data_IF_522516092801
#
_entry.id   IF_522516092801
#
_cell.length_a   1.000
_cell.length_b   1.000
_cell.length_c   1.000
_cell.angle_alpha   90.00
_cell.angle_beta   90.00
_cell.angle_gamma   90.00
#
_symmetry.space_group_name_H-M   'P 1'
#
loop_
_entity.id
_entity.type
_entity.pdbx_description
1 polymer ?
#
# COMPACT_ATOMS: atom_id res chain seq x y z
N UNK A 1 7.50 39.40 -21.20
CA UNK A 1 6.39 39.16 -20.34
C UNK A 1 7.15 38.59 -19.12
N UNK A 2 7.20 38.81 -17.81
CA UNK A 2 7.22 37.95 -16.59
C UNK A 2 6.61 37.18 -16.28
N UNK A 3 6.97 35.76 -16.35
CA UNK A 3 5.92 34.55 -16.08
C UNK A 3 5.28 34.62 -14.90
N UNK A 4 4.10 34.88 -14.63
CA UNK A 4 3.19 34.92 -13.43
C UNK A 4 3.90 34.27 -11.67
N UNK A 5 4.07 35.22 -11.20
CA UNK A 5 5.06 34.71 -9.79
C UNK A 5 4.08 33.46 -9.15
N UNK A 6 3.46 32.60 -9.67
CA UNK A 6 2.90 31.58 -9.26
C UNK A 6 1.25 31.53 -9.14
N UNK A 7 0.75 30.53 -8.86
CA UNK A 7 -0.69 30.50 -8.39
C UNK A 7 -1.18 30.03 -7.03
N UNK A 8 -2.02 30.68 -6.79
CA UNK A 8 -2.42 31.04 -5.57
C UNK A 8 -4.19 30.00 -5.73
N UNK A 9 -4.08 28.54 -5.22
CA UNK A 9 -5.32 28.02 -4.93
C UNK A 9 -6.24 27.89 -4.10
N UNK A 10 -7.20 27.95 -4.20
CA UNK A 10 -8.25 28.73 -3.50
C UNK A 10 -9.36 27.82 -3.31
N UNK A 11 -9.38 27.39 -2.21
CA UNK A 11 -11.21 26.17 -2.03
C UNK A 11 -11.60 26.18 -0.43
N UNK A 12 -12.81 25.70 -0.11
CA UNK A 12 -13.61 25.77 0.74
C UNK A 12 -12.59 25.10 2.08
N UNK A 13 -11.79 24.11 1.73
CA UNK A 13 -10.93 23.53 2.70
C UNK A 13 -9.89 23.00 2.19
N UNK A 14 -9.26 23.28 2.81
CA UNK A 14 -7.92 22.62 2.27
C UNK A 14 -6.97 21.36 3.56
N UNK A 15 -6.56 20.25 3.20
CA UNK A 15 -6.52 19.33 4.22
C UNK A 15 -4.81 19.13 3.90
N UNK A 16 -3.78 19.81 4.90
CA UNK A 16 -2.93 19.95 4.66
C UNK A 16 -1.84 18.45 4.72
N UNK A 17 -2.54 17.19 5.57
CA UNK A 17 -1.75 16.40 6.10
C UNK A 17 -0.19 16.86 6.76
N UNK A 18 -0.35 17.54 7.82
CA UNK A 18 1.50 18.33 7.84
C UNK A 18 1.92 16.95 8.78
N UNK A 19 2.92 16.73 8.35
CA UNK A 19 4.00 16.11 9.26
C UNK A 19 3.94 16.12 10.91
N UNK A 20 3.51 17.46 11.34
CA UNK A 20 3.89 18.29 12.66
C UNK A 20 2.30 18.82 12.58
N UNK A 21 2.42 19.21 13.77
CA UNK A 21 1.12 19.77 14.03
C UNK A 21 0.91 21.41 14.24
N UNK A 22 2.14 21.71 12.85
CA UNK A 22 2.32 23.36 12.59
C UNK A 22 0.85 23.98 11.92
N UNK A 23 -0.12 23.31 11.17
CA UNK A 23 -1.07 23.62 11.00
C UNK A 23 -2.24 22.52 11.39
N UNK A 24 -3.46 23.36 11.28
CA UNK A 24 -4.87 22.26 11.60
C UNK A 24 -4.77 21.29 11.01
N UNK A 25 -5.81 20.45 11.26
CA UNK A 25 -6.17 19.33 10.50
C UNK A 25 -6.92 19.44 9.06
N UNK A 26 -7.84 20.70 9.33
CA UNK A 26 -8.49 20.73 7.87
C UNK A 26 -8.96 22.60 8.12
N UNK A 27 -7.98 23.14 6.85
CA UNK A 27 -8.47 24.98 7.39
C UNK A 27 -9.33 25.64 6.32
N UNK A 28 -10.24 25.83 6.56
CA UNK A 28 -11.59 26.16 6.21
C UNK A 28 -11.18 27.70 5.59
N UNK A 29 -11.71 27.92 4.35
CA UNK A 29 -11.21 29.03 3.15
C UNK A 29 -9.40 29.35 3.40
N UNK A 30 -9.27 27.68 3.03
CA UNK A 30 -7.97 27.62 2.58
C UNK A 30 -7.74 27.96 1.39
N UNK A 31 -6.14 27.99 1.42
CA UNK A 31 -5.37 28.21 -0.12
C UNK A 31 -3.83 27.74 0.03
N UNK A 32 -3.22 27.04 -1.37
CA UNK A 32 -2.16 26.79 -1.61
C UNK A 32 -1.88 27.82 -2.59
N UNK A 33 -0.14 28.21 -2.15
CA UNK A 33 0.50 29.13 -3.14
C UNK A 33 1.48 28.35 -3.52
N UNK A 34 1.28 27.99 -4.60
CA UNK A 34 2.69 27.50 -5.57
C UNK A 34 3.45 27.99 -6.72
N UNK A 35 4.66 27.85 -6.25
CA UNK A 35 5.47 28.54 -7.27
C UNK A 35 6.57 27.71 -7.95
N UNK A 36 6.89 27.83 -9.47
CA UNK A 36 8.09 26.49 -10.26
C UNK A 36 7.68 25.38 -9.74
N UNK A 37 6.52 24.73 -9.82
CA UNK A 37 6.18 23.49 -9.31
C UNK A 37 6.14 23.06 -7.77
N UNK A 38 6.84 23.95 -6.89
CA UNK A 38 6.63 23.57 -5.45
C UNK A 38 5.70 24.37 -4.93
N UNK A 39 5.07 23.94 -3.74
CA UNK A 39 4.33 24.42 -2.77
C UNK A 39 5.04 25.75 -2.13
N UNK A 40 4.47 26.56 -1.84
CA UNK A 40 5.50 27.60 -0.91
C UNK A 40 4.68 27.79 0.17
N UNK A 41 3.25 27.77 0.53
CA UNK A 41 2.66 28.43 1.21
C UNK A 41 1.33 27.66 1.68
N UNK A 42 0.71 27.44 2.43
CA UNK A 42 -0.53 26.65 2.81
C UNK A 42 -1.11 27.40 3.80
N UNK A 43 -2.46 27.51 3.79
CA UNK A 43 -2.92 28.17 5.09
C UNK A 43 -4.55 29.12 4.49
N UNK A 44 -4.97 30.06 5.65
CA UNK A 44 -5.88 30.98 5.30
C UNK A 44 -5.99 31.68 3.90
N UNK A 45 -7.24 31.68 3.12
CA UNK A 45 -6.72 32.04 1.82
C UNK A 45 -7.01 33.78 2.22
N UNK A 46 -7.07 34.38 3.36
CA UNK A 46 -7.32 35.93 3.09
C UNK A 46 -5.80 36.19 4.05
N UNK A 47 -4.66 35.11 4.37
CA UNK A 47 -3.53 35.52 4.68
C UNK A 47 -2.45 35.39 3.39
N UNK A 48 -3.36 34.82 2.89
CA UNK A 48 -2.47 34.86 1.26
C UNK A 48 -2.37 35.03 0.07
N UNK A 49 -3.78 36.03 0.16
CA UNK A 49 -4.59 36.98 -0.96
C UNK A 49 -3.45 37.97 -1.03
N UNK A 50 -3.87 39.03 -1.99
CA UNK A 50 -2.35 39.62 -2.07
C UNK A 50 -0.99 39.57 -2.79
N UNK A 51 -0.52 38.10 -2.93
CA UNK A 51 0.68 37.44 -3.23
C UNK A 51 0.67 37.61 -5.13
N UNK A 52 1.56 38.25 -5.54
CA UNK A 52 1.72 38.62 -7.17
C UNK A 52 1.16 37.20 -7.46
N UNK A 53 0.82 36.05 -7.17
CA UNK A 53 0.30 34.53 -8.21
C UNK A 53 -1.23 34.69 -8.74
N UNK A 54 -1.38 34.11 -9.90
CA UNK A 54 -2.84 34.09 -10.65
C UNK A 54 -3.65 32.73 -9.26
N UNK A 55 -4.94 33.44 -8.89
CA UNK A 55 -5.87 32.58 -8.30
C UNK A 55 -6.50 32.07 -9.21
N UNK A 56 -6.31 30.79 -8.71
CA UNK A 56 -7.42 29.51 -9.36
C UNK A 56 -8.50 29.10 -8.23
N UNK A 57 -9.54 28.85 -8.47
CA UNK A 57 -10.85 28.72 -7.89
C UNK A 57 -11.01 27.43 -7.97
N UNK A 58 -11.08 26.45 -6.58
CA UNK A 58 -11.67 24.82 -6.74
C UNK A 58 -13.14 25.27 -5.74
N UNK A 59 -13.73 25.85 -6.13
CA UNK A 59 -15.53 25.85 -5.81
C UNK A 59 -16.00 25.04 -4.81
N UNK A 60 -15.97 23.76 -5.50
CA UNK A 60 -16.69 22.68 -4.96
C UNK A 60 -15.81 21.34 -4.59
N UNK A 61 -14.42 21.75 -3.85
CA UNK A 61 -13.48 20.61 -3.88
C UNK A 61 -12.61 20.95 -2.40
N UNK A 62 -12.46 19.80 -2.09
CA UNK A 62 -11.36 19.82 -0.90
C UNK A 62 -9.92 19.81 -1.15
N UNK A 63 -8.80 20.74 -1.38
CA UNK A 63 -7.30 20.35 -1.72
C UNK A 63 -6.92 19.77 -0.84
N UNK A 64 -5.95 18.24 -0.90
CA UNK A 64 -5.40 17.58 -0.15
C UNK A 64 -3.89 16.70 -0.94
N UNK A 65 -3.13 16.30 0.04
CA UNK A 65 -2.17 15.61 -0.75
C UNK A 65 -2.03 14.60 -2.02
N UNK A 66 -2.02 14.09 -3.04
CA UNK A 66 -1.77 12.61 -3.46
C UNK A 66 -1.21 11.48 -2.50
N UNK A 67 -2.45 10.62 -2.77
CA UNK A 67 -2.37 8.97 -2.47
C UNK A 67 -1.06 8.61 -2.39
N UNK A 68 -0.89 7.50 -1.66
CA UNK A 68 0.82 6.53 -1.87
C UNK A 68 -0.18 5.40 -1.79
N UNK A 69 -0.13 4.64 -2.34
CA UNK A 69 -0.40 3.02 -2.58
C UNK A 69 1.24 1.93 -2.00
N UNK A 70 1.12 1.44 -0.68
CA UNK A 70 1.87 1.05 -0.44
C UNK A 70 2.04 -0.21 -0.44
N UNK A 71 1.24 -1.38 -1.59
CA UNK A 71 1.15 -3.04 -1.46
C UNK A 71 0.02 -2.96 -2.82
N UNK A 72 0.89 -3.51 -3.82
CA UNK A 72 0.00 -4.15 -5.28
C UNK A 72 0.36 -4.95 -5.66
N UNK A 73 -0.32 -5.65 -6.68
CA UNK A 73 0.38 -6.88 -7.67
C UNK A 73 0.15 -6.59 -9.03
N UNK A 74 0.00 -5.66 -9.47
CA UNK A 74 -0.43 -5.27 -11.13
C UNK A 74 -0.10 -6.46 -12.15
N UNK A 75 0.77 -6.92 -12.04
CA UNK A 75 0.79 -8.14 -12.33
C UNK A 75 -0.36 -8.60 -12.69
N UNK A 76 -1.38 -9.22 -12.00
CA UNK A 76 -2.55 -9.68 -11.25
C UNK A 76 -3.55 -8.97 -11.81
N UNK A 77 -3.79 -7.87 -12.27
CA UNK A 77 -4.43 -7.21 -13.25
C UNK A 77 -5.57 -7.47 -14.13
N UNK A 78 -4.50 -8.69 -15.24
CA UNK A 78 -5.32 -9.19 -16.46
C UNK A 78 -6.66 -10.32 -15.74
N UNK A 79 -6.22 -11.00 -14.27
CA UNK A 79 -7.43 -11.98 -13.46
C UNK A 79 -8.14 -10.54 -12.25
N UNK A 80 -8.82 -9.94 -13.09
CA UNK A 80 -9.54 -8.64 -12.21
C UNK A 80 -10.76 -9.41 -12.39
N UNK A 81 -11.33 -10.41 -13.36
CA UNK A 81 -12.54 -10.75 -13.18
C UNK A 81 -13.09 -11.86 -11.64
N UNK A 82 -11.87 -12.36 -10.92
CA UNK A 82 -11.49 -12.83 -9.88
C UNK A 82 -11.80 -12.13 -9.03
N UNK A 83 -11.46 -11.17 -8.67
CA UNK A 83 -12.16 -9.98 -7.58
C UNK A 83 -13.69 -9.62 -7.79
N UNK A 84 -14.28 -10.21 -9.00
CA UNK A 84 -15.87 -9.45 -8.79
C UNK A 84 -16.48 -10.55 -8.26
N UNK A 85 -15.83 -11.86 -8.42
CA UNK A 85 -17.13 -12.71 -7.88
C UNK A 85 -17.39 -12.82 -5.92
N UNK A 86 -17.71 -12.36 -5.57
CA UNK A 86 -18.35 -12.03 -4.24
C UNK A 86 -18.57 -13.21 -3.30
N UNK A 87 -17.82 -13.37 -2.34
CA UNK A 87 -18.19 -15.31 -1.72
C UNK A 87 -17.31 -16.42 -1.97
N UNK A 88 -16.68 -16.21 -3.34
CA UNK A 88 -16.33 -17.57 -3.55
C UNK A 88 -15.12 -17.64 -2.54
N UNK A 89 -14.17 -16.56 -2.03
CA UNK A 89 -12.87 -16.98 -0.82
C UNK A 89 -13.55 -17.45 0.51
N UNK A 90 -14.69 -16.71 0.85
CA UNK A 90 -15.05 -16.62 2.25
C UNK A 90 -14.38 -17.52 3.45
N UNK A 91 -13.28 -17.05 3.76
CA UNK A 91 -12.49 -17.77 4.81
C UNK A 91 -11.51 -18.97 3.99
N UNK A 92 -11.53 -19.13 2.56
CA UNK A 92 -10.59 -20.46 2.41
C UNK A 92 -9.30 -19.64 0.98
N UNK A 93 -8.58 -19.28 1.78
CA UNK A 93 -7.35 -18.75 1.28
C UNK A 93 -6.59 -19.56 0.52
N UNK A 94 -6.67 -20.93 0.69
CA UNK A 94 -5.79 -22.26 0.07
C UNK A 94 -6.49 -21.85 -1.36
N UNK A 95 -8.15 -22.07 -1.03
CA UNK A 95 -9.01 -22.47 -2.22
C UNK A 95 -9.09 -21.69 -3.13
N UNK A 96 -8.67 -20.20 -2.46
CA UNK A 96 -8.90 -18.96 -3.37
C UNK A 96 -7.17 -18.96 -4.30
N UNK A 97 -6.55 -19.36 -3.46
CA UNK A 97 -5.24 -19.44 -4.29
C UNK A 97 -5.05 -20.23 -5.82
N UNK A 98 -5.92 -21.59 -5.17
CA UNK A 98 -6.06 -22.12 -6.20
C UNK A 98 -6.73 -21.96 -7.48
N UNK A 99 -7.34 -20.77 -7.39
CA UNK A 99 -8.49 -20.69 -8.38
C UNK A 99 -7.54 -19.54 -8.96
N UNK A 100 -6.96 -18.42 -8.21
CA UNK A 100 -5.84 -17.86 -8.84
C UNK A 100 -4.84 -18.57 -10.02
N UNK A 101 -4.15 -19.62 -9.41
CA UNK A 101 -3.61 -20.49 -10.24
C UNK A 101 -4.05 -21.23 -11.16
N UNK A 102 -5.38 -21.48 -11.00
CA UNK A 102 -5.40 -22.81 -12.24
C UNK A 102 -6.26 -21.55 -13.37
N UNK A 103 -6.64 -20.27 -13.65
CA UNK A 103 -6.56 -19.01 -13.99
C UNK A 103 -5.50 -18.58 -14.91
N UNK A 104 -4.35 -18.87 -13.99
CA UNK A 104 -3.22 -18.28 -14.64
C UNK A 104 -2.67 -19.43 -15.49
N UNK A 105 -2.76 -21.14 -15.38
CA UNK A 105 -2.05 -21.78 -15.84
C UNK A 105 -2.95 -22.28 -17.75
N UNK A 106 -4.48 -21.53 -17.39
CA UNK A 106 -5.56 -22.30 -18.41
C UNK A 106 -5.70 -20.92 -19.58
N UNK A 107 -5.13 -19.67 -18.54
CA UNK A 107 -5.07 -18.52 -19.58
C UNK A 107 -4.71 -18.38 -20.60
N UNK A 108 -5.03 -18.18 -21.39
CA UNK A 108 -4.43 -18.03 -23.14
C UNK A 108 -3.69 -16.13 -23.13
N UNK A 109 -3.47 -15.98 -21.87
CA UNK A 109 -3.24 -14.54 -21.74
C UNK A 109 -1.61 -14.11 -22.11
N UNK A 110 -1.56 -13.49 -23.07
CA UNK A 110 -0.13 -13.47 -23.22
C UNK A 110 0.50 -12.17 -22.88
N UNK A 111 1.84 -11.75 -22.56
CA UNK A 111 2.50 -10.95 -21.76
C UNK A 111 2.20 -9.69 -22.46
N UNK A 112 1.67 -9.36 -23.68
CA UNK A 112 1.09 -8.02 -24.02
C UNK A 112 -0.12 -7.75 -23.47
N UNK A 113 -1.05 -8.63 -23.05
CA UNK A 113 -2.55 -8.84 -22.27
C UNK A 113 -2.13 -8.17 -20.65
N UNK A 114 -1.02 -9.13 -20.47
CA UNK A 114 -0.54 -8.99 -18.85
C UNK A 114 0.07 -7.58 -18.79
N UNK A 115 0.91 -6.97 -19.84
CA UNK A 115 0.79 -5.38 -19.55
C UNK A 115 -0.06 -4.42 -19.79
N UNK A 116 -1.23 -4.63 -20.69
CA UNK A 116 -1.93 -3.39 -21.04
C UNK A 116 -3.29 -3.70 -19.93
N UNK A 117 -3.28 -4.61 -19.22
CA UNK A 117 -3.88 -4.34 -17.76
C UNK A 117 -3.53 -4.26 -16.60
N UNK A 118 -2.24 -4.39 -16.83
CA UNK A 118 -1.55 -3.63 -15.67
C UNK A 118 -1.34 -2.37 -15.62
N UNK A 119 -0.98 -1.69 -17.07
CA UNK A 119 -0.85 0.07 -17.81
C UNK A 119 -2.88 0.52 -17.45
N UNK A 120 -3.66 -0.47 -17.23
CA UNK A 120 -4.88 0.45 -17.02
C UNK A 120 -5.29 0.27 -15.44
N UNK A 121 -4.41 -0.55 -15.03
CA UNK A 121 -4.42 -0.72 -13.38
C UNK A 121 -3.89 0.86 -13.48
N UNK A 122 -2.94 0.97 -13.33
CA UNK A 122 -1.76 2.18 -13.04
C UNK A 122 -2.64 3.26 -13.53
N UNK A 123 -3.14 3.26 -14.53
CA UNK A 123 -4.05 4.63 -15.00
C UNK A 123 -5.13 4.96 -14.02
N UNK A 124 -5.97 3.75 -13.75
CA UNK A 124 -6.79 3.50 -12.69
C UNK A 124 -6.26 4.04 -11.22
N UNK A 125 -4.96 4.00 -10.86
CA UNK A 125 -4.70 4.90 -9.78
C UNK A 125 -4.04 5.80 -10.11
N UNK A 126 -3.55 6.62 -10.55
CA UNK A 126 -3.29 7.54 -10.88
C UNK A 126 -4.77 8.29 -11.39
N UNK A 127 -5.48 8.12 -12.02
CA UNK A 127 -7.00 8.93 -11.64
C UNK A 127 -7.75 9.03 -10.44
N UNK A 128 -7.49 7.90 -9.81
CA UNK A 128 -7.57 7.89 -7.96
C UNK A 128 -6.76 8.98 -7.26
N UNK A 129 -5.92 9.44 -8.11
CA UNK A 129 -4.78 10.20 -7.57
C UNK A 129 -3.63 9.95 -6.65
N UNK A 130 -3.51 8.49 -6.66
CA UNK A 130 -2.38 8.02 -6.64
C UNK A 130 -1.13 8.66 -7.33
N UNK A 131 0.03 8.98 -6.69
CA UNK A 131 1.46 9.56 -6.43
C UNK A 131 2.89 8.24 -6.69
N UNK A 132 2.32 7.84 -5.46
CA UNK A 132 3.61 6.58 -4.92
C UNK A 132 2.97 5.18 -4.92
N UNK A 133 3.47 4.55 -5.34
CA UNK A 133 3.46 3.19 -5.49
C UNK A 133 3.95 2.28 -5.01
N UNK A 134 3.99 1.26 -4.54
CA UNK A 134 4.87 -0.08 -4.28
C UNK A 134 4.18 -1.41 -4.48
N UNK A 135 5.14 -1.62 -5.28
CA UNK A 135 4.14 -2.54 -6.43
C UNK A 135 5.13 -4.41 -6.47
N UNK A 136 4.51 -5.65 -6.24
CA UNK A 136 5.55 -6.93 -5.84
C UNK A 136 4.83 -7.90 -6.97
N UNK A 137 5.99 -8.29 -6.99
CA UNK A 137 5.47 -9.54 -8.59
C UNK A 137 6.55 -10.34 -9.15
N UNK A 138 6.51 -11.45 -9.82
CA UNK A 138 7.26 -11.96 -10.69
C UNK A 138 7.13 -11.49 -12.03
N UNK A 139 6.55 -10.89 -12.68
CA UNK A 139 6.65 -10.06 -14.17
C UNK A 139 6.67 -8.55 -13.79
N UNK A 140 8.20 -7.61 -13.98
CA UNK A 140 8.44 -6.42 -13.58
C UNK A 140 7.26 -5.32 -14.89
N UNK A 141 6.17 -5.86 -15.34
CA UNK A 141 5.23 -5.37 -15.91
C UNK A 141 5.11 -3.35 -15.60
N UNK A 142 5.10 -3.83 -14.37
CA UNK A 142 5.00 -2.16 -14.19
C UNK A 142 5.62 -0.95 -13.60
N UNK A 143 7.10 -1.50 -13.69
CA UNK A 143 8.46 -0.83 -13.49
C UNK A 143 8.27 0.62 -14.69
N UNK A 144 8.39 -0.03 -15.56
CA UNK A 144 8.77 0.71 -17.02
C UNK A 144 7.61 1.56 -17.49
N UNK A 145 5.87 1.21 -17.27
CA UNK A 145 4.94 1.83 -17.62
C UNK A 145 4.81 2.82 -16.40
N UNK A 146 4.85 2.48 -15.14
CA UNK A 146 4.91 3.79 -14.27
C UNK A 146 5.30 4.65 -14.15
N UNK A 147 6.39 4.82 -15.26
CA UNK A 147 7.42 6.46 -15.61
C UNK A 147 6.65 7.21 -16.69
N UNK A 148 5.41 6.16 -17.68
CA UNK A 148 4.27 7.08 -18.04
C UNK A 148 3.22 8.05 -17.57
N UNK A 149 2.93 7.48 -16.21
CA UNK A 149 2.03 8.28 -15.38
C UNK A 149 2.96 9.37 -14.24
N UNK A 150 3.94 9.68 -14.10
CA UNK A 150 4.67 10.82 -13.37
C UNK A 150 4.61 10.01 -11.72
N UNK A 151 4.40 8.68 -11.91
CA UNK A 151 4.22 7.84 -10.79
C UNK A 151 5.58 7.93 -9.98
N UNK A 152 6.25 7.98 -8.59
CA UNK A 152 7.18 7.54 -8.03
C UNK A 152 6.37 5.89 -7.57
N UNK A 153 7.21 4.96 -8.27
CA UNK A 153 6.72 3.16 -8.05
C UNK A 153 8.42 2.91 -7.59
N UNK A 154 7.82 2.04 -6.64
CA UNK A 154 9.35 0.46 -6.40
C UNK A 154 8.56 -0.64 -6.70
N UNK A 155 9.36 -1.58 -7.64
CA UNK A 155 8.97 -2.74 -7.32
C UNK A 155 9.62 -3.98 -6.65
N UNK A 156 9.48 -4.65 -6.27
CA UNK A 156 9.70 -6.00 -5.52
C UNK A 156 9.88 -7.39 -6.56
N UNK A 157 10.67 -7.85 -6.35
CA UNK A 157 10.69 -9.33 -6.90
C UNK A 157 10.45 -9.95 -6.16
N UNK A 158 9.36 -10.48 -5.99
CA UNK A 158 9.08 -12.16 -5.47
C UNK A 158 9.81 -13.19 -5.65
N UNK A 159 10.39 -13.53 -4.24
CA UNK A 159 10.61 -14.75 -4.65
C UNK A 159 10.28 -16.23 -3.43
N UNK A 160 9.93 -16.81 -4.07
CA UNK A 160 9.50 -18.63 -3.63
C UNK A 160 10.73 -19.06 -2.76
N UNK A 161 10.09 -20.38 -2.26
CA UNK A 161 11.33 -21.61 -2.42
C UNK A 161 11.31 -21.96 -1.20
N UNK A 162 9.59 -23.44 -0.89
CA UNK A 162 10.30 -24.08 0.59
C UNK A 162 11.04 -25.30 0.33
N UNK A 163 10.96 -25.91 -1.02
CA UNK A 163 11.93 -27.37 -1.18
C UNK A 163 13.26 -26.92 -1.25
N UNK A 164 13.81 -27.86 -1.19
CA UNK A 164 15.54 -27.99 -1.62
C UNK A 164 16.19 -27.48 -2.67
N UNK A 165 15.05 -27.71 -4.05
CA UNK A 165 15.23 -27.35 -5.11
C UNK A 165 14.85 -25.63 -5.67
N UNK A 166 13.52 -25.39 -4.85
CA UNK A 166 13.24 -23.60 -4.60
C UNK A 166 14.11 -23.01 -3.84
N UNK A 167 14.87 -23.49 -2.79
CA UNK A 167 16.25 -22.85 -1.89
C UNK A 167 17.63 -22.65 -3.12
N UNK A 168 17.70 -23.40 -3.50
CA UNK A 168 18.62 -23.28 -4.58
C UNK A 168 18.41 -22.26 -5.70
N UNK A 169 17.32 -22.72 -6.25
CA UNK A 169 17.05 -21.70 -7.60
C UNK A 169 16.98 -20.48 -7.22
N UNK A 170 16.33 -19.74 -5.63
CA UNK A 170 16.51 -18.68 -5.46
C UNK A 170 17.71 -17.90 -5.05
N UNK A 171 18.62 -19.16 -4.14
CA UNK A 171 20.33 -18.50 -4.38
C UNK A 171 20.54 -18.49 -5.53
N UNK A 172 20.44 -19.43 -6.68
CA UNK A 172 21.12 -18.90 -7.32
C UNK A 172 20.53 -17.51 -8.02
N UNK A 173 19.58 -17.18 -8.29
CA UNK A 173 18.73 -15.89 -8.49
C UNK A 173 19.48 -14.79 -7.96
N UNK A 174 19.52 -14.52 -6.56
CA UNK A 174 20.22 -14.06 -5.58
C UNK A 174 21.93 -13.76 -6.73
N UNK A 175 22.67 -14.74 -6.42
CA UNK A 175 23.84 -14.99 -6.91
C UNK A 175 24.11 -14.08 -8.28
N UNK A 176 22.95 -14.33 -9.48
CA UNK A 176 23.26 -13.55 -10.03
C UNK A 176 22.76 -12.30 -10.47
N UNK A 177 22.38 -11.48 -9.46
CA UNK A 177 22.18 -10.21 -8.92
C UNK A 177 22.84 -9.39 -8.16
N UNK A 178 23.92 -10.24 -8.02
CA UNK A 178 24.45 -9.99 -6.23
C UNK A 178 25.25 -8.19 -6.86
N UNK A 179 25.56 -8.20 -7.63
CA UNK A 179 25.68 -6.43 -7.97
C UNK A 179 24.95 -5.19 -8.57
N UNK A 180 23.80 -6.07 -8.55
CA UNK A 180 22.77 -5.03 -8.89
C UNK A 180 21.85 -4.06 -7.75
N UNK A 181 22.25 -3.17 -7.58
CA UNK A 181 21.46 -2.00 -6.68
C UNK A 181 19.90 -2.19 -6.77
N UNK A 182 19.72 -1.66 -8.34
CA UNK A 182 18.11 -1.37 -8.43
C UNK A 182 17.30 -2.21 -8.34
N UNK A 183 17.66 -3.44 -8.67
CA UNK A 183 16.72 -4.47 -8.43
C UNK A 183 16.34 -4.78 -7.00
N UNK A 184 14.79 -4.74 -6.59
CA UNK A 184 14.34 -5.42 -5.02
C UNK A 184 14.03 -6.38 -5.32
N UNK A 185 14.68 -7.14 -3.76
CA UNK A 185 13.91 -8.71 -4.10
C UNK A 185 13.54 -8.71 -2.44
N UNK A 186 12.09 -9.56 -2.79
CA UNK A 186 11.51 -9.63 -1.21
C UNK A 186 11.23 -11.20 -1.20
N UNK A 187 10.87 -11.58 -0.05
CA UNK A 187 10.24 -12.89 -0.17
C UNK A 187 7.94 -12.95 -0.30
N UNK A 188 7.98 -14.23 -0.30
CA UNK A 188 6.51 -13.69 -0.54
C UNK A 188 5.66 -13.85 0.55
N UNK A 189 6.05 -14.69 1.44
CA UNK A 189 5.60 -15.25 2.92
C UNK A 189 6.45 -16.36 3.82
N UNK A 190 5.73 -16.34 5.09
CA UNK A 190 7.06 -16.86 5.51
C UNK A 190 6.44 -18.47 5.42
N UNK A 191 5.37 -19.04 4.64
CA UNK A 191 4.90 -20.14 4.57
C UNK A 191 4.82 -20.91 3.49
N UNK A 192 6.18 -20.04 2.41
CA UNK A 192 6.23 -20.37 1.15
C UNK A 192 7.69 -19.99 0.74
N UNK A 193 8.60 -19.42 1.83
CA UNK A 193 9.73 -19.08 1.57
C UNK A 193 10.11 -20.28 2.25
N UNK A 194 11.23 -20.58 2.69
CA UNK A 194 12.32 -21.44 3.70
C UNK A 194 13.38 -20.14 4.55
N UNK A 195 13.63 -20.81 5.74
CA UNK A 195 14.29 -19.93 6.82
C UNK A 195 15.57 -19.39 6.18
N UNK A 196 16.25 -20.12 5.27
CA UNK A 196 18.00 -20.10 4.75
C UNK A 196 17.75 -18.74 3.88
N UNK A 197 16.11 -18.71 2.78
CA UNK A 197 15.89 -17.25 1.91
C UNK A 197 15.84 -16.57 2.22
N UNK A 198 14.60 -16.38 3.48
CA UNK A 198 14.46 -15.01 3.11
C UNK A 198 15.36 -14.59 4.81
N UNK A 199 16.18 -15.40 5.03
CA UNK A 199 17.32 -14.58 5.89
C UNK A 199 18.49 -14.32 4.93
N UNK A 200 18.39 -14.82 3.36
CA UNK A 200 19.46 -14.12 2.48
C UNK A 200 18.91 -13.23 1.79
N UNK A 201 17.67 -12.98 1.50
CA UNK A 201 16.96 -11.91 0.94
C UNK A 201 16.81 -10.96 1.71
N UNK A 202 16.59 -11.32 3.08
CA UNK A 202 16.68 -10.36 4.22
C UNK A 202 18.22 -9.43 4.06
N UNK A 203 19.39 -10.46 4.19
CA UNK A 203 20.75 -9.98 3.87
C UNK A 203 21.08 -8.95 3.03
N UNK A 204 20.25 -9.21 1.85
CA UNK A 204 20.30 -8.38 0.55
C UNK A 204 19.86 -6.80 0.71
N UNK A 205 18.91 -7.22 1.04
CA UNK A 205 17.65 -5.95 1.43
C UNK A 205 18.60 -4.61 2.56
N UNK A 206 19.33 -5.32 3.43
CA UNK A 206 20.05 -4.27 4.20
C UNK A 206 20.84 -4.00 3.70
N UNK A 207 21.91 -4.77 2.51
CA UNK A 207 23.32 -4.01 2.10
C UNK A 207 22.77 -3.34 0.97
N UNK A 208 21.79 -2.98 0.15
CA UNK A 208 21.48 -2.30 -0.72
C UNK A 208 19.99 -1.09 0.11
N UNK A 209 20.07 -1.18 1.10
CA UNK A 209 19.35 0.10 2.06
C UNK A 209 17.61 -0.22 1.10
N UNK A 210 17.47 -1.63 0.79
CA UNK A 210 15.98 -1.54 0.60
C UNK A 210 15.05 -1.64 1.37
N UNK A 211 13.91 -1.56 1.09
CA UNK A 211 12.85 -2.01 2.02
C UNK A 211 12.45 -3.61 1.60
N UNK A 212 11.45 -4.08 3.01
CA UNK A 212 11.34 -5.70 2.68
C UNK A 212 9.98 -5.68 3.14
N UNK A 213 9.41 -5.66 1.91
CA UNK A 213 7.44 -6.22 2.03
C UNK A 213 7.65 -7.75 1.81
N UNK A 214 6.75 -7.96 3.19
CA UNK A 214 6.57 -9.56 2.94
C UNK A 214 4.85 -9.98 3.44
N UNK A 215 4.27 -10.56 3.10
CA UNK A 215 2.61 -11.08 2.92
C UNK A 215 3.04 -11.80 4.67
N UNK A 216 2.42 -11.41 5.56
CA UNK A 216 2.41 -11.98 6.88
C UNK A 216 1.31 -12.02 7.99
N UNK A 217 1.02 -13.39 8.72
CA UNK A 217 -0.29 -13.50 9.55
C UNK A 217 -1.57 -13.00 8.94
N UNK A 218 -1.77 -13.22 7.33
CA UNK A 218 -2.84 -12.98 6.86
C UNK A 218 -3.85 -13.47 6.72
N UNK A 219 -4.19 -14.73 6.79
CA UNK A 219 -5.34 -16.29 7.18
C UNK A 219 -4.89 -17.15 8.60
N UNK A 220 -6.20 -17.34 8.92
CA UNK A 220 -5.63 -18.56 10.12
C UNK A 220 -4.85 -19.98 9.77
N UNK A 221 -5.35 -19.91 8.23
CA UNK A 221 -4.65 -21.32 7.53
C UNK A 221 -2.70 -21.22 7.50
N UNK A 222 -2.51 -19.38 7.46
CA UNK A 222 -1.28 -19.69 7.80
C UNK A 222 -0.84 -19.91 9.35
N UNK A 223 -1.36 -19.20 10.39
CA UNK A 223 -1.09 -19.28 11.23
C UNK A 223 -0.64 -20.76 12.10
N UNK A 224 -1.80 -21.61 11.63
CA UNK A 224 -2.38 -23.16 11.36
C UNK A 224 -0.65 -24.27 11.40
N UNK A 225 -0.59 -23.95 10.04
CA UNK A 225 0.77 -24.11 9.31
C UNK A 225 1.76 -23.76 10.11
N UNK A 226 2.51 -22.55 10.42
CA UNK A 226 3.55 -22.31 10.61
C UNK A 226 3.41 -22.66 12.25
N UNK A 227 2.40 -22.69 12.79
CA UNK A 227 2.08 -23.68 14.76
C UNK A 227 2.69 -24.96 14.47
N UNK A 228 1.63 -26.00 13.32
CA UNK A 228 1.72 -27.19 13.69
C UNK A 228 2.64 -28.02 12.17
N UNK A 229 2.78 -27.23 11.07
CA UNK A 229 3.12 -28.33 10.03
C UNK A 229 2.05 -28.97 9.74
N UNK A 230 0.52 -28.58 9.43
CA UNK A 230 -0.22 -29.00 9.20
C UNK A 230 -1.43 -28.53 8.48
N UNK A 231 -2.82 -28.60 8.28
CA UNK A 231 -3.70 -27.30 7.74
C UNK A 231 -3.97 -27.41 6.17
N UNK A 232 -4.60 -26.83 5.87
CA UNK A 232 -4.96 -26.26 4.25
C UNK A 232 -3.68 -26.07 3.49
N UNK A 233 -3.09 -25.32 4.01
CA UNK A 233 -1.45 -24.46 3.61
C UNK A 233 -0.87 -26.05 3.38
N UNK A 234 -0.42 -26.94 4.03
CA UNK A 234 0.45 -28.76 4.17
C UNK A 234 -0.28 -28.95 3.00
N UNK A 235 -1.40 -29.03 2.67
CA UNK A 235 -2.04 -30.20 1.54
C UNK A 235 -1.67 -28.87 0.37
N UNK A 236 -2.10 -27.73 0.23
CA UNK A 236 -2.15 -27.22 -0.68
C UNK A 236 -0.19 -26.82 -1.38
N UNK A 237 0.57 -26.88 -0.66
CA UNK A 237 1.78 -27.22 -0.62
C UNK A 237 1.91 -28.63 -1.33
N UNK A 238 1.99 -29.71 -0.33
CA UNK A 238 2.19 -31.02 -1.34
C UNK A 238 1.36 -30.89 -2.83
N UNK A 239 -0.06 -30.48 -2.76
CA UNK A 239 -0.93 -30.73 -3.88
C UNK A 239 0.44 -29.94 -5.66
N UNK A 240 0.96 -28.99 -5.40
CA UNK A 240 1.59 -28.21 -5.87
C UNK A 240 3.37 -28.87 -6.54
N UNK A 241 3.40 -29.81 -5.68
CA UNK A 241 4.85 -30.03 -5.42
C UNK A 241 6.08 -29.49 -4.65
N UNK A 242 5.46 -27.87 -3.81
CA UNK A 242 6.08 -27.37 -3.43
C UNK A 242 6.24 -27.95 -1.86
N UNK A 243 6.02 -29.18 -1.92
CA UNK A 243 6.50 -29.16 -0.22
C UNK A 243 7.54 -31.26 -0.65
N UNK A 244 8.19 -30.93 0.16
CA UNK A 244 9.48 -32.17 -0.11
C UNK A 244 10.02 -33.04 1.67
N UNK A 245 9.01 -32.36 2.29
CA UNK A 245 9.21 -32.25 4.19
C UNK A 245 10.63 -32.10 4.70
N UNK A 246 11.47 -31.34 4.06
CA UNK A 246 12.42 -30.71 4.66
C UNK A 246 12.04 -29.08 5.65
N UNK A 247 10.92 -28.78 5.36
CA UNK A 247 10.61 -27.69 6.26
C UNK A 247 9.81 -28.31 7.57
N UNK A 248 10.64 -27.92 8.24
CA UNK A 248 9.88 -28.06 9.73
C UNK A 248 9.59 -27.24 10.72
N UNK A 249 8.23 -26.98 10.72
CA UNK A 249 7.08 -26.26 11.51
C UNK A 249 7.95 -25.41 12.81
N UNK A 250 7.83 -24.15 12.55
CA UNK A 250 9.05 -23.42 13.81
C UNK A 250 8.10 -23.40 14.68
N UNK A 251 6.26 -23.66 14.92
CA UNK A 251 5.49 -23.89 16.02
C UNK A 251 5.55 -22.32 17.07
N UNK A 252 5.38 -21.32 16.12
CA UNK A 252 5.25 -19.93 16.45
C UNK A 252 4.20 -19.44 15.60
N UNK A 253 3.86 -18.06 15.83
CA UNK A 253 3.23 -17.15 15.17
C UNK A 253 4.51 -16.79 14.06
N UNK A 254 3.77 -16.02 12.83
CA UNK A 254 4.47 -16.16 12.04
C UNK A 254 5.34 -14.51 12.14
N UNK A 255 4.91 -13.77 12.77
CA UNK A 255 5.52 -12.56 13.34
C UNK A 255 6.64 -12.80 14.19
N UNK A 256 6.22 -13.75 15.38
CA UNK A 256 7.56 -14.45 16.38
C UNK A 256 8.99 -15.31 15.41
N UNK A 257 8.43 -15.62 14.18
CA UNK A 257 8.81 -16.74 13.56
C UNK A 257 9.98 -15.57 12.34
N UNK A 258 9.28 -14.56 11.63
CA UNK A 258 10.35 -13.47 11.38
C UNK A 258 11.22 -12.68 12.21
N UNK A 259 10.38 -12.82 13.56
CA UNK A 259 11.83 -12.14 14.65
C UNK A 259 12.84 -13.18 14.94
N UNK A 260 12.20 -14.61 15.24
CA UNK A 260 13.39 -15.27 15.07
C UNK A 260 14.47 -15.54 14.10
N UNK A 261 13.89 -15.48 13.18
CA UNK A 261 15.44 -15.26 11.79
C UNK A 261 15.83 -13.90 11.69
N UNK A 262 15.60 -12.88 12.91
CA UNK A 262 16.31 -11.64 12.09
C UNK A 262 15.53 -11.36 11.36
N UNK A 263 14.42 -11.14 10.28
CA UNK A 263 13.63 -10.24 9.48
C UNK A 263 13.42 -8.88 9.38
N UNK A 264 12.81 -8.86 11.12
CA UNK A 264 11.78 -7.85 11.66
C UNK A 264 13.46 -6.77 11.50
N UNK A 265 12.52 -5.17 11.01
CA UNK A 265 13.16 -4.02 11.07
C UNK A 265 12.68 -2.98 10.68
N UNK A 266 13.05 -1.67 11.05
CA UNK A 266 12.57 -0.36 10.70
C UNK A 266 12.18 -0.35 8.75
N UNK A 267 12.98 -1.06 7.99
CA UNK A 267 12.99 -1.22 6.62
C UNK A 267 12.17 -2.49 6.32
N UNK A 268 11.51 -3.30 7.57
CA UNK A 268 10.48 -4.35 7.37
C UNK A 268 9.12 -3.99 7.06
N UNK A 269 8.35 -3.99 6.04
CA UNK A 269 6.60 -3.76 5.60
C UNK A 269 6.00 -4.96 5.68
N UNK A 270 5.35 -5.15 7.04
CA UNK A 270 4.76 -6.82 7.17
C UNK A 270 3.04 -6.15 6.77
N UNK A 271 3.05 -6.70 5.58
CA UNK A 271 2.07 -6.81 4.87
C UNK A 271 0.18 -7.70 5.14
N UNK A 272 -1.05 -7.19 5.22
CA UNK A 272 -2.19 -8.04 5.82
C UNK A 272 -1.85 -7.68 7.60
N UNK A 273 -1.41 -8.15 8.36
CA UNK A 273 -1.31 -8.43 9.74
C UNK A 273 -2.43 -8.22 10.48
N UNK A 274 -2.95 -9.26 9.65
CA UNK A 274 -4.93 -9.74 10.09
C UNK A 274 -5.03 -10.45 11.87
N UNK A 275 -4.28 -11.40 11.49
CA UNK A 275 -4.14 -12.73 12.25
C UNK A 275 -3.23 -11.93 13.72
N UNK A 276 -2.37 -11.13 13.91
CA UNK A 276 -1.57 -10.39 14.82
C UNK A 276 -2.18 -10.70 15.76
N UNK A 277 -1.51 -11.26 16.71
CA UNK A 277 -1.76 -11.60 18.26
C UNK A 277 -1.03 -10.08 19.18
N UNK A 278 -1.74 -10.06 20.73
CA UNK A 278 -1.30 -8.43 21.08
C UNK A 278 0.52 -9.23 21.34
N UNK A 279 1.38 -10.21 21.55
CA UNK A 279 2.52 -10.75 21.73
C UNK A 279 3.21 -10.35 20.24
N UNK A 280 2.48 -10.58 19.08
CA UNK A 280 3.00 -10.07 17.60
C UNK A 280 3.32 -8.41 17.88
N UNK A 281 2.27 -7.75 17.92
CA UNK A 281 1.83 -6.22 17.89
C UNK A 281 3.40 -6.05 18.98
N UNK A 282 3.58 -6.34 19.79
CA UNK A 282 4.38 -5.87 20.92
C UNK A 282 6.00 -6.41 20.56
N UNK A 283 6.56 -7.04 19.31
CA UNK A 283 7.75 -7.58 18.87
C UNK A 283 7.61 -6.34 17.57
N UNK A 284 6.68 -5.98 16.77
CA UNK A 284 6.65 -5.28 15.63
C UNK A 284 6.73 -3.85 16.25
N UNK A 285 6.18 -3.29 17.30
CA UNK A 285 6.48 -2.25 17.89
C UNK A 285 8.18 -2.09 18.25
N UNK A 286 8.73 -3.17 19.14
CA UNK A 286 10.39 -3.25 19.43
C UNK A 286 11.05 -2.96 17.86
N UNK A 287 10.54 -4.00 17.17
CA UNK A 287 11.74 -3.79 15.72
C UNK A 287 11.22 -2.93 15.23
N UNK A 288 9.96 -1.74 15.08
CA UNK A 288 9.99 -0.60 15.16
C UNK A 288 9.69 -0.76 13.16
N UNK A 289 8.78 -2.42 12.83
CA UNK A 289 8.08 -2.12 11.53
C UNK A 289 7.22 -1.83 10.89
N UNK A 290 6.75 -1.60 9.92
CA UNK A 290 5.53 -0.83 9.29
C UNK A 290 4.17 -1.86 9.11
N UNK A 291 3.00 -1.89 9.14
CA UNK A 291 2.91 -2.42 8.79
C UNK A 291 1.31 -1.52 7.63
N UNK A 292 1.68 -2.38 6.52
CA UNK A 292 0.72 -2.20 5.37
C UNK A 292 -0.35 -3.04 5.14
N UNK A 293 -1.95 -1.79 5.07
CA UNK A 293 -3.00 -2.59 5.44
C UNK A 293 -4.07 -2.86 4.35
N UNK A 294 -4.62 -4.30 3.72
CA UNK A 294 -5.38 -4.06 2.55
C UNK A 294 -6.69 -4.60 2.87
N UNK A 295 -7.65 -3.63 3.48
CA UNK A 295 -8.76 -4.02 4.11
C UNK A 295 -9.94 -4.16 3.10
N UNK A 296 -10.06 -3.81 1.72
CA UNK A 296 -10.75 -4.83 0.50
C UNK A 296 -10.11 -6.15 0.49
N UNK A 297 -9.10 -6.21 0.20
CA UNK A 297 -8.70 -7.80 0.05
C UNK A 297 -9.04 -8.49 0.83
N UNK A 298 -8.89 -7.91 2.09
CA UNK A 298 -8.77 -8.81 3.45
C UNK A 298 -10.57 -9.21 3.28
N UNK A 299 -11.18 -8.42 3.57
CA UNK A 299 -12.30 -8.40 3.44
C UNK A 299 -13.35 -9.57 2.10
N UNK A 300 -12.78 -9.25 1.11
CA UNK A 300 -13.08 -9.82 0.21
C UNK A 300 -12.30 -11.38 -0.10
N UNK A 301 -11.14 -12.42 0.68
CA UNK A 301 -10.64 -13.19 1.22
C UNK A 301 -11.67 -13.55 2.62
N UNK A 302 -12.47 -13.30 3.34
CA UNK A 302 -13.02 -13.17 4.40
C UNK A 302 -11.87 -13.67 5.46
N UNK A 303 -10.56 -13.16 5.70
CA UNK A 303 -9.71 -13.62 6.53
C UNK A 303 -9.90 -12.66 8.17
N UNK A 304 -10.53 -12.00 8.14
CA UNK A 304 -11.04 -11.07 8.87
C UNK A 304 -10.46 -9.76 8.78
N UNK A 305 -10.03 -8.87 10.13
CA UNK A 305 -9.93 -7.64 10.08
C UNK A 305 -8.31 -7.65 10.77
N UNK A 306 -7.71 -6.51 10.38
CA UNK A 306 -6.59 -6.16 11.07
C UNK A 306 -6.61 -5.34 12.36
N UNK A 307 -6.09 -5.61 13.81
CA UNK A 307 -6.35 -4.72 14.55
C UNK A 307 -5.35 -3.26 14.60
N UNK A 308 -6.11 -2.64 13.36
CA UNK A 308 -5.09 -1.22 13.03
C UNK A 308 -5.07 -0.17 14.55
N UNK A 309 -6.37 0.09 15.50
CA UNK A 309 -6.42 0.34 16.77
C UNK A 309 -5.08 0.24 17.56
N UNK A 310 -5.14 -1.18 17.79
CA UNK A 310 -3.77 -1.47 19.10
C UNK A 310 -2.39 -0.99 18.42
N UNK A 311 -2.49 -1.48 16.62
CA UNK A 311 -0.86 -0.77 16.28
C UNK A 311 -0.87 0.74 16.46
N UNK A 312 -1.45 1.64 16.24
CA UNK A 312 -1.81 2.82 16.62
C UNK A 312 -1.35 3.13 18.31
N UNK A 313 -2.00 2.63 19.06
CA UNK A 313 -1.77 2.27 20.47
C UNK A 313 -0.33 2.01 20.44
N UNK A 314 0.27 1.04 20.07
CA UNK A 314 1.74 0.81 20.11
C UNK A 314 2.52 1.18 19.64
N UNK A 315 2.01 2.79 19.15
CA UNK A 315 3.19 3.13 18.21
C UNK A 315 4.16 2.41 16.90
N UNK A 316 2.92 1.38 16.42
CA UNK A 316 3.60 0.71 15.09
C UNK A 316 2.74 1.77 14.35
N UNK A 317 3.48 2.27 13.11
CA UNK A 317 3.55 2.95 11.62
C UNK A 317 2.58 2.03 11.13
N UNK A 318 1.41 2.92 10.49
CA UNK A 318 0.24 2.44 9.40
C UNK A 318 0.61 2.44 8.40
N UNK A 319 0.05 1.96 6.95
CA UNK A 319 0.12 2.43 5.65
C UNK A 319 -1.00 1.33 5.02
N UNK A 320 -1.62 2.27 4.17
CA UNK A 320 -2.70 1.05 3.28
C UNK A 320 -1.52 1.15 1.81
N UNK A 321 -2.57 0.02 1.25
CA UNK A 321 -2.43 -0.72 -0.15
C UNK A 321 -3.57 -1.42 -0.22
N UNK A 322 -3.82 -1.41 -1.84
CA UNK A 322 -4.82 -2.16 -2.44
C UNK A 322 -4.97 -3.66 -2.64
N UNK A 323 -3.87 -3.53 -2.74
CA UNK A 323 -3.56 -5.60 -3.06
C UNK A 323 -3.75 -5.48 -4.70
N UNK A 324 -4.32 -6.84 -5.24
CA UNK A 324 -4.43 -7.09 -6.69
C UNK A 324 -5.91 -6.86 -6.91
N UNK A 325 -6.30 -6.61 -8.29
CA UNK A 325 -7.72 -6.50 -8.29
C UNK A 325 -8.05 -8.25 -8.72
N UNK A 326 -7.22 -8.92 -8.50
CA UNK A 326 -7.98 -10.56 -8.17
C UNK A 326 -8.39 -11.08 -6.71
N UNK A 327 -8.31 -9.83 -5.65
CA UNK A 327 -8.42 -10.45 -4.84
C UNK A 327 -8.97 -8.76 -4.04
N UNK A 328 -9.12 -7.67 -5.11
CA UNK A 328 -9.63 -6.70 -4.68
C UNK A 328 -10.81 -5.99 -6.02
N UNK A 329 -11.96 -5.92 -6.24
CA UNK A 329 -12.88 -5.56 -7.10
C UNK A 329 -12.09 -3.58 -7.20
N UNK A 330 -12.17 -3.05 -6.36
CA UNK A 330 -11.08 -1.84 -6.66
C UNK A 330 -10.31 -1.32 -6.42
N UNK A 331 -9.19 -1.30 -6.76
CA UNK A 331 -8.17 -0.55 -7.08
C UNK A 331 -8.01 0.57 -7.29
N UNK A 332 -8.38 1.78 -5.39
CA UNK A 332 -8.67 2.66 -4.88
C UNK A 332 -8.61 2.95 -3.49
N UNK A 333 -7.92 3.48 -3.20
CA UNK A 333 -7.39 3.71 -1.70
C UNK A 333 -8.45 4.79 -1.05
N UNK A 334 -9.42 5.30 -1.73
CA UNK A 334 -10.25 6.17 -1.29
C UNK A 334 -11.49 4.67 -0.64
N UNK A 335 -11.19 4.49 -1.68
CA UNK A 335 -12.24 2.67 -0.93
C UNK A 335 -11.72 1.87 0.12
N UNK A 336 -10.21 1.86 0.27
CA UNK A 336 -9.83 1.42 1.45
C UNK A 336 -9.90 2.14 2.27
N UNK A 337 -9.85 3.27 2.66
CA UNK A 337 -10.08 3.97 4.13
C UNK A 337 -11.89 3.80 4.46
N UNK A 338 -12.17 3.70 3.02
CA UNK A 338 -14.00 3.58 3.74
C UNK A 338 -14.09 2.26 4.30
N UNK A 339 -13.41 1.33 3.87
CA UNK A 339 -13.72 -0.02 4.26
C UNK A 339 -12.64 0.12 5.79
N UNK A 340 -11.30 0.61 5.55
CA UNK A 340 -10.73 0.78 7.18
C UNK A 340 -12.00 1.40 8.09
N UNK A 341 -12.47 2.80 7.35
CA UNK A 341 -12.97 3.19 8.74
C UNK A 341 -15.06 2.78 8.86
N UNK A 342 -15.26 1.45 8.15
CA UNK A 342 -16.25 0.83 8.82
C UNK A 342 -15.78 -0.31 9.62
N UNK A 343 -14.77 -1.06 9.50
CA UNK A 343 -14.17 -1.94 10.25
C UNK A 343 -13.88 -1.35 11.51
N UNK A 344 -13.35 -0.19 11.36
CA UNK A 344 -12.93 0.63 13.30
C UNK A 344 -13.46 1.92 13.09
N UNK A 345 -15.24 1.82 13.53
CA UNK A 345 -15.66 3.53 13.42
C UNK A 345 -15.46 4.06 14.65
N UNK A 346 -14.05 4.00 15.44
CA UNK A 346 -13.86 4.71 16.45
C UNK A 346 -12.57 5.28 15.83
N UNK A 347 -11.65 4.92 15.24
CA UNK A 347 -10.78 5.36 14.25
C UNK A 347 -10.66 6.84 13.60
N UNK A 348 -9.97 7.78 14.46
CA UNK A 348 -9.99 9.04 13.81
C UNK A 348 -9.77 9.26 12.54
N UNK A 349 -10.80 10.06 11.46
CA UNK A 349 -10.53 10.03 10.15
C UNK A 349 -9.12 10.66 9.24
N UNK A 350 -8.72 11.90 10.55
CA UNK A 350 -7.05 12.02 10.59
C UNK A 350 -6.52 11.20 10.03
N UNK A 351 -6.31 10.00 11.04
CA UNK A 351 -5.24 8.98 11.03
C UNK A 351 -5.73 8.28 10.00
N UNK A 352 -6.87 7.87 9.62
CA UNK A 352 -6.72 7.33 7.78
C UNK A 352 -6.35 7.99 7.22
N UNK A 353 -6.52 9.07 7.03
CA UNK A 353 -5.82 10.13 5.62
C UNK A 353 -4.78 9.85 5.87
N UNK A 354 -4.02 10.05 6.67
CA UNK A 354 -2.73 9.97 6.92
C UNK A 354 -1.81 8.49 6.88
N UNK A 355 -2.71 7.36 6.56
CA UNK A 355 -2.47 5.78 5.90
C UNK A 355 -1.96 5.90 4.65
N UNK A 356 -2.97 6.70 3.97
CA UNK A 356 -3.33 6.70 2.29
C UNK A 356 -1.97 8.01 2.45
N UNK A 357 -1.36 8.75 2.85
CA UNK A 357 -0.94 9.68 1.90
C UNK A 357 0.94 9.43 2.80
N UNK A 358 0.59 11.24 3.78
CA UNK A 358 2.07 10.99 4.67
C UNK A 358 2.57 9.93 4.88
N UNK A 359 2.49 8.79 5.58
CA UNK A 359 3.12 7.52 6.16
C UNK A 359 3.12 6.52 5.22
N UNK A 360 2.52 6.54 3.79
CA UNK A 360 3.32 5.56 2.77
C UNK A 360 4.18 6.75 1.57
N UNK A 361 4.15 8.07 2.25
CA UNK A 361 5.34 8.75 1.37
C UNK A 361 6.73 8.68 1.69
N UNK A 362 6.19 8.81 3.79
CA UNK A 362 7.99 8.01 4.73
C UNK A 362 7.94 6.86 4.34
N UNK A 363 7.72 6.10 4.73
CA UNK A 363 7.57 4.73 4.21
C UNK A 363 8.63 4.23 2.22
N UNK A 364 8.28 4.95 1.61
CA UNK A 364 8.99 5.06 0.22
C UNK A 364 9.90 6.01 0.14
N UNK A 365 10.42 6.93 1.05
CA UNK A 365 11.38 7.95 1.28
C UNK A 365 11.20 9.32 0.44
N UNK A 366 10.01 9.62 0.12
CA UNK A 366 8.86 10.00 -0.62
C UNK A 366 8.69 11.51 0.36
N UNK A 367 8.83 11.71 1.07
CA UNK A 367 8.25 12.77 2.54
C UNK A 367 8.30 14.37 2.16
N UNK A 368 9.73 14.20 1.57
CA UNK A 368 9.67 15.73 1.18
C UNK A 368 9.28 16.37 -0.74
N UNK A 369 8.49 15.21 -1.19
CA UNK A 369 8.08 15.61 -2.29
C UNK A 369 6.58 15.66 -1.87
N UNK A 370 5.51 14.14 -1.15
CA UNK A 370 4.65 13.86 -1.58
C UNK A 370 4.00 13.72 -0.31
N UNK A 371 2.72 13.25 -0.04
CA UNK A 371 2.07 12.88 1.10
C UNK A 371 1.92 14.25 2.06
N UNK A 372 2.17 15.68 1.84
CA UNK A 372 1.59 16.40 2.27
C UNK A 372 1.49 17.58 1.68
N UNK A 373 0.41 18.76 2.11
CA UNK A 373 0.71 20.17 1.44
C UNK A 373 2.10 21.11 2.43
N UNK A 374 2.92 21.09 2.00
CA UNK A 374 3.80 21.76 3.13
C UNK A 374 4.79 22.51 2.08
N UNK A 375 5.35 24.17 2.49
CA UNK A 375 6.49 24.00 1.79
C UNK A 375 7.66 23.50 1.48
N UNK A 376 8.04 23.24 -0.06
CA UNK A 376 8.91 22.61 -0.37
C UNK A 376 7.99 21.26 -0.96
N UNK A 377 7.45 20.66 -0.96
CA UNK A 377 7.22 20.35 -1.39
C UNK A 377 6.14 19.84 -3.27
N UNK A 378 6.08 19.06 -3.67
CA UNK A 378 5.74 19.01 -5.05
C UNK A 378 4.20 19.83 -5.33
N UNK A 379 4.19 20.40 -6.18
CA UNK A 379 2.91 21.50 -6.57
C UNK A 379 1.87 20.40 -7.54
N UNK A 380 1.89 19.03 -7.22
CA UNK A 380 0.87 17.83 -7.80
C UNK A 380 0.32 17.31 -6.47
N UNK A 381 -0.43 18.09 -6.32
CA UNK A 381 -1.94 17.71 -5.52
C UNK A 381 -3.11 17.29 -5.99
N UNK A 382 -4.18 17.18 -5.06
CA UNK A 382 -5.79 17.01 -5.63
C UNK A 382 -6.51 17.95 -4.81
N UNK A 383 -7.50 18.39 -6.26
CA UNK A 383 -8.93 18.76 -5.71
C UNK A 383 -9.56 17.17 -6.19
N UNK A 384 -10.27 17.39 -4.83
CA UNK A 384 -11.37 16.67 -4.21
C UNK A 384 -12.73 16.84 -4.34
N UNK A 385 -13.65 16.68 -5.37
CA UNK A 385 -15.18 16.34 -5.14
C UNK A 385 -15.84 15.15 -5.11
N UNK A 386 -17.38 15.64 -4.89
CA UNK A 386 -18.21 14.31 -5.50
C UNK A 386 -18.97 14.03 -3.88
N UNK A 387 -20.60 14.41 -3.91
CA UNK A 387 -20.88 14.42 -2.73
C UNK A 387 -20.58 15.39 -1.29
N UNK A 388 -19.59 15.82 -1.27
CA UNK A 388 -19.40 17.10 -0.30
C UNK A 388 -20.52 17.29 0.51
N UNK A 389 -20.66 16.88 1.49
CA UNK A 389 -21.95 17.90 2.26
C UNK A 389 -21.58 19.24 1.87
N UNK A 390 -22.85 20.01 1.95
CA UNK A 390 -23.06 21.40 1.92
C UNK A 390 -22.98 22.37 2.50
N UNK A 391 -22.87 21.81 4.42
CA UNK A 391 -22.25 22.54 5.24
C UNK A 391 -21.48 21.49 6.35
N UNK A 392 -20.46 21.12 6.28
CA UNK A 392 -19.45 20.68 7.10
C UNK A 392 -18.75 21.68 7.68
N UNK A 393 -18.63 21.04 8.85
CA UNK A 393 -17.20 22.04 9.73
C UNK A 393 -15.48 20.80 9.54
N UNK A 394 -14.52 21.03 9.69
CA UNK A 394 -13.56 20.40 9.45
C UNK A 394 -13.62 18.84 9.76
N UNK A 395 -13.86 18.69 10.70
CA UNK A 395 -14.41 17.24 10.80
C UNK A 395 -15.45 15.89 10.06
N UNK A 396 -16.46 17.35 9.72
CA UNK A 396 -17.47 16.66 8.98
C UNK A 396 -16.72 16.60 7.33
N UNK A 397 -15.53 17.01 7.24
CA UNK A 397 -14.92 16.97 5.88
C UNK A 397 -13.91 15.95 6.07
N UNK A 398 -12.93 15.40 6.92
CA UNK A 398 -12.63 14.47 7.17
C UNK A 398 -13.45 13.14 7.41
N UNK A 399 -14.00 13.16 8.21
CA UNK A 399 -14.88 12.33 8.15
C UNK A 399 -15.94 11.75 6.29
N UNK A 400 -16.30 12.91 5.57
CA UNK A 400 -16.74 12.64 4.16
C UNK A 400 -15.28 11.98 3.22
N UNK A 401 -14.22 12.62 3.35
CA UNK A 401 -13.41 12.18 2.99
C UNK A 401 -12.73 10.38 2.99
N UNK A 402 -12.95 9.77 4.45
CA UNK A 402 -12.97 8.73 4.43
C UNK A 402 -14.29 7.69 4.56
N UNK A 403 -15.36 8.29 3.95
CA UNK A 403 -16.61 7.42 3.79
C UNK A 403 -16.94 7.63 2.91
N UNK A 404 -16.55 8.16 1.82
CA UNK A 404 -16.90 8.81 0.56
C UNK A 404 -16.50 7.48 -0.59
N UNK A 405 -15.34 6.46 -0.70
CA UNK A 405 -15.24 5.40 -1.35
C UNK A 405 -15.16 5.88 -2.42
N UNK A 406 -15.99 5.26 -3.46
CA UNK A 406 -15.72 5.30 -5.10
C UNK A 406 -16.67 6.15 -5.82
N UNK A 407 -17.46 7.29 -4.83
CA UNK A 407 -18.21 8.43 -5.11
C UNK A 407 -17.41 9.39 -5.44
N UNK A 408 -15.57 9.69 -4.92
CA UNK A 408 -15.02 10.62 -5.45
C UNK A 408 -14.48 10.77 -6.58
N UNK A 409 -14.33 12.28 -6.68
CA UNK A 409 -14.24 12.67 -8.02
C UNK A 409 -12.67 13.48 -7.37
N UNK A 410 -11.60 12.86 -8.74
CA UNK A 410 -10.23 13.43 -8.47
C UNK A 410 -9.68 13.87 -9.49
N UNK A 411 -9.23 15.72 -9.20
CA UNK A 411 -8.59 16.04 -10.76
C UNK A 411 -7.24 16.75 -9.91
N UNK A 412 -5.93 16.73 -10.96
CA UNK A 412 -4.87 17.06 -10.72
C UNK A 412 -4.79 18.22 -10.32
N UNK A 413 -4.05 18.62 -9.33
CA UNK A 413 -3.17 20.33 -9.86
C UNK A 413 -2.22 20.34 -9.89
N UNK A 414 -1.22 20.71 -10.78
CA UNK A 414 -0.33 20.57 -11.20
C UNK A 414 0.52 21.80 -11.36
#
# INVERSE_FOLDING_TARGET
MSSPGGYLHKAPFVVPVAADRSLPAVIIDGAVLTNNGRIVAVGAYEELRGSEALEVEHDAAVLLPALVNCHSHLELSHLARLGKVAGQAAGDMTGWIRTLLAEREQGNDSEEDIEMAAWQALARLYRGGCRGLLDIGNLPASRDIAKNFKLSSRFFQEVLGLTKTGIEAGAALLASVANDNELCYTAHAPYSTAPELLEKLKARARRHDHLFPIHVAESADEIEFLATGRGRFRDFLEERGAWDGTFQAPGLSPIAYLDRLGVLDEKTLCVHCVQCTAADLAIMAARRTTACICPGSNRFLGVGVAPVPRMLERGIAVVLGTDSLASNPHLSLWQEMRVLAQDHPGLPPHEIIKMATINGAKLLGLAAELGSLAPGCSASFLAVSGGMPARADGDGILGWLVSAGLTITTEWVE
#
